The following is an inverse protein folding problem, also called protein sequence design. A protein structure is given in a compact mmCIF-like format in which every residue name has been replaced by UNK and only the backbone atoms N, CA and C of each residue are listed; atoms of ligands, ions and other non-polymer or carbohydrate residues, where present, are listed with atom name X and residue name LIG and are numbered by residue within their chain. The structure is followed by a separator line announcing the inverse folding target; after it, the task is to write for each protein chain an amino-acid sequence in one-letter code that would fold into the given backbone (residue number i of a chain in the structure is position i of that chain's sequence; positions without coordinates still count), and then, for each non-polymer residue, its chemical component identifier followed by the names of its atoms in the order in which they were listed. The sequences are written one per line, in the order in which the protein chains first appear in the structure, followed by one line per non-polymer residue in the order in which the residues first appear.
data_IF_328383413531
#
_entry.id   IF_328383413531
#
_cell.length_a   1.000
_cell.length_b   1.000
_cell.length_c   1.000
_cell.angle_alpha   90.00
_cell.angle_beta   90.00
_cell.angle_gamma   90.00
#
_symmetry.space_group_name_H-M   'P 1'
#
loop_
_entity.id
_entity.type
_entity.pdbx_description
1 polymer ?
#
# COMPACT_ATOMS: atom_id res chain seq x y z
N UNK A 1 16.83 -4.54 -22.51
CA UNK A 1 17.57 -4.17 -21.16
C UNK A 1 17.92 -3.15 -21.41
N UNK A 2 17.33 -2.18 -20.28
CA UNK A 2 17.39 -0.56 -20.68
C UNK A 2 18.68 -0.56 -20.38
N UNK A 3 19.77 0.75 -20.78
CA UNK A 3 20.79 1.38 -20.16
C UNK A 3 20.79 1.61 -19.23
N UNK A 4 20.23 2.17 -18.32
CA UNK A 4 20.08 2.39 -17.09
C UNK A 4 20.39 1.15 -16.19
N UNK A 5 20.89 -0.35 -16.36
CA UNK A 5 20.85 -1.51 -15.74
C UNK A 5 21.64 -1.56 -16.08
N UNK A 6 23.08 -1.41 -16.90
CA UNK A 6 24.08 -2.09 -17.60
C UNK A 6 24.78 -1.94 -16.12
N UNK A 7 25.51 -3.08 -16.03
CA UNK A 7 26.21 -2.95 -14.69
C UNK A 7 26.49 -3.02 -13.16
N UNK A 8 25.30 -3.36 -13.43
CA UNK A 8 24.63 -3.44 -11.80
C UNK A 8 24.72 -4.91 -11.45
N UNK A 9 25.67 -5.20 -10.03
CA UNK A 9 25.60 -6.43 -9.24
C UNK A 9 24.75 -7.16 -8.74
N UNK A 10 23.24 -6.03 -8.27
CA UNK A 10 22.64 -6.84 -8.15
C UNK A 10 21.30 -7.29 -8.97
N UNK A 11 20.12 -8.31 -8.68
CA UNK A 11 19.01 -8.56 -9.60
C UNK A 11 18.07 -7.35 -9.33
N UNK A 12 16.74 -7.23 -9.85
CA UNK A 12 16.04 -6.17 -9.79
C UNK A 12 15.04 -6.46 -8.42
N UNK A 13 15.11 -7.71 -8.17
CA UNK A 13 14.23 -7.94 -7.39
C UNK A 13 15.11 -7.13 -5.47
N UNK A 14 16.14 -7.79 -5.89
CA UNK A 14 17.28 -7.25 -4.73
C UNK A 14 17.43 -5.89 -4.35
N UNK A 15 17.68 -5.87 -5.39
CA UNK A 15 17.54 -4.03 -5.60
C UNK A 15 16.52 -3.26 -4.86
N UNK A 16 15.05 -3.64 -5.09
CA UNK A 16 13.76 -3.02 -4.61
C UNK A 16 13.55 -3.67 -3.43
N UNK A 17 13.76 -4.76 -2.55
CA UNK A 17 14.28 -5.14 -1.43
C UNK A 17 15.20 -4.48 -0.29
N UNK A 18 16.26 -4.05 -0.94
CA UNK A 18 17.38 -3.09 -0.17
C UNK A 18 17.00 -1.58 -0.02
N UNK A 19 16.42 -1.46 -1.30
CA UNK A 19 16.16 0.26 -1.33
C UNK A 19 14.28 0.36 0.03
N UNK A 20 13.35 -0.74 -0.67
CA UNK A 20 12.43 -0.78 0.30
C UNK A 20 12.68 -0.82 1.93
N UNK A 21 13.79 -1.33 2.47
CA UNK A 21 14.15 -1.38 3.74
C UNK A 21 14.79 -0.15 4.48
N UNK A 22 15.87 0.85 3.30
CA UNK A 22 16.26 1.66 3.76
C UNK A 22 14.96 2.92 3.45
N UNK A 23 14.19 2.84 3.04
CA UNK A 23 12.75 3.55 3.27
C UNK A 23 12.44 3.73 4.07
N UNK A 24 12.11 2.73 4.56
CA UNK A 24 11.30 2.38 6.04
C UNK A 24 12.09 2.52 6.87
N UNK A 25 13.31 2.13 7.25
CA UNK A 25 14.00 3.04 7.95
C UNK A 25 14.48 3.75 8.35
N UNK A 26 13.91 4.68 7.15
CA UNK A 26 14.03 6.07 7.33
C UNK A 26 12.66 6.85 7.76
N UNK A 27 11.74 5.98 7.61
CA UNK A 27 10.62 6.92 8.02
C UNK A 27 10.19 6.30 9.54
N UNK A 28 10.71 5.38 9.98
CA UNK A 28 10.34 4.49 10.91
C UNK A 28 11.40 5.95 11.82
N UNK A 29 12.74 5.75 11.31
CA UNK A 29 13.69 7.02 12.21
C UNK A 29 12.98 8.73 12.33
N UNK A 30 12.26 8.83 11.59
CA UNK A 30 11.61 10.31 10.85
C UNK A 30 10.14 10.54 12.47
N UNK A 31 9.71 8.74 12.31
CA UNK A 31 7.90 8.70 12.87
C UNK A 31 8.53 8.67 14.64
N UNK A 32 10.05 8.29 14.91
CA UNK A 32 9.99 8.19 16.53
C UNK A 32 11.47 9.18 16.69
N UNK A 33 11.74 10.32 16.04
CA UNK A 33 12.72 11.43 16.47
C UNK A 33 11.38 12.49 16.84
N UNK A 34 12.15 13.48 17.65
CA UNK A 34 11.24 14.66 17.84
C UNK A 34 11.41 15.56 15.98
N UNK A 35 10.18 16.26 15.72
CA UNK A 35 10.24 16.59 14.48
C UNK A 35 11.09 17.50 13.90
N UNK A 36 12.05 18.32 14.50
CA UNK A 36 13.08 18.67 13.75
C UNK A 36 14.34 17.91 14.04
N UNK A 37 14.26 16.88 14.14
CA UNK A 37 15.93 16.00 14.06
C UNK A 37 14.84 14.71 12.83
N UNK A 38 13.62 14.78 13.20
CA UNK A 38 12.87 13.44 12.11
C UNK A 38 12.61 14.03 10.86
N UNK A 39 12.99 15.10 10.61
CA UNK A 39 12.52 15.86 9.10
C UNK A 39 14.11 15.72 8.35
N UNK A 40 14.99 16.28 9.34
CA UNK A 40 16.32 16.16 8.70
C UNK A 40 16.35 15.07 8.33
N UNK A 41 16.77 13.88 9.07
CA UNK A 41 16.94 12.67 9.17
C UNK A 41 16.24 12.12 7.81
N UNK A 42 14.97 12.13 7.09
CA UNK A 42 13.94 11.38 6.45
C UNK A 42 14.66 12.68 5.05
N UNK A 43 14.96 13.95 5.06
CA UNK A 43 15.61 14.29 4.14
C UNK A 43 17.02 14.03 3.22
N UNK A 44 17.61 14.09 4.95
CA UNK A 44 18.95 13.79 4.53
C UNK A 44 19.37 12.19 3.90
N UNK A 45 18.81 11.78 4.43
CA UNK A 45 18.46 10.16 4.31
C UNK A 45 18.46 9.69 3.12
N UNK A 46 16.90 10.49 2.61
CA UNK A 46 16.24 10.15 1.27
C UNK A 46 17.11 10.32 0.04
N UNK A 47 18.26 11.57 0.39
CA UNK A 47 18.57 12.47 -0.36
C UNK A 47 20.06 11.93 -0.79
N UNK A 48 21.15 11.97 0.40
CA UNK A 48 22.61 12.08 0.41
C UNK A 48 22.60 10.30 0.04
N UNK A 49 21.71 8.96 0.75
CA UNK A 49 21.96 8.14 0.81
C UNK A 49 21.70 7.37 -0.51
N UNK A 50 20.25 8.11 -0.99
CA UNK A 50 19.45 7.49 -2.56
C UNK A 50 20.77 7.84 -3.25
N UNK A 51 21.45 9.18 -3.84
CA UNK A 51 22.40 9.68 -4.33
C UNK A 51 23.70 8.70 -4.35
N UNK A 52 23.76 8.21 -2.99
CA UNK A 52 25.27 7.33 -2.82
C UNK A 52 25.11 6.52 -3.10
N UNK A 53 23.98 5.12 -3.14
CA UNK A 53 23.67 4.39 -3.88
C UNK A 53 23.35 3.83 -4.54
N UNK A 54 23.35 5.32 -5.81
CA UNK A 54 23.25 5.47 -7.52
C UNK A 54 24.60 4.92 -7.56
N UNK A 55 25.83 6.11 -6.80
CA UNK A 55 26.92 6.45 -7.46
C UNK A 55 27.41 4.79 -6.95
N UNK A 56 27.30 4.36 -6.16
CA UNK A 56 27.71 3.27 -5.54
C UNK A 56 27.51 1.96 -6.33
N UNK A 57 26.91 1.98 -7.31
CA UNK A 57 26.39 0.90 -8.67
C UNK A 57 25.52 -0.42 -7.47
N UNK A 58 24.49 0.40 -6.28
CA UNK A 58 23.98 -0.23 -5.54
C UNK A 58 22.77 -0.47 -6.41
N UNK A 59 22.18 0.21 -6.57
CA UNK A 59 20.76 0.99 -7.33
C UNK A 59 20.84 1.84 -8.96
N UNK A 60 20.01 1.53 -10.08
CA UNK A 60 19.35 1.94 -10.55
C UNK A 60 18.58 3.82 -10.01
N UNK A 61 18.95 4.69 -10.85
CA UNK A 61 18.38 5.78 -10.99
C UNK A 61 16.46 5.37 -11.16
N UNK A 62 16.30 4.35 -11.74
CA UNK A 62 14.88 4.55 -11.97
C UNK A 62 14.43 3.81 -11.14
N UNK A 63 14.72 2.51 -10.34
CA UNK A 63 14.48 1.86 -9.28
C UNK A 63 14.17 2.43 -7.89
N UNK A 64 15.21 3.49 -7.42
CA UNK A 64 15.43 4.49 -6.72
C UNK A 64 13.69 6.07 -6.63
N UNK A 65 13.14 5.79 -7.89
CA UNK A 65 11.95 6.72 -8.47
C UNK A 65 10.93 6.02 -8.22
N UNK A 66 10.44 4.23 -8.11
CA UNK A 66 9.44 3.93 -8.18
C UNK A 66 9.41 3.34 -6.46
N UNK A 67 10.61 3.33 -5.90
CA UNK A 67 10.57 2.50 -4.50
C UNK A 67 10.36 4.03 -3.92
N UNK A 68 10.54 5.11 -4.00
CA UNK A 68 9.98 6.61 -3.63
C UNK A 68 8.65 6.93 -3.90
N UNK A 69 8.32 6.79 -4.65
CA UNK A 69 6.41 6.81 -5.38
C UNK A 69 6.16 5.70 -4.30
N UNK A 70 6.90 4.78 -3.88
CA UNK A 70 6.07 3.50 -3.21
C UNK A 70 5.85 4.03 -1.48
N UNK A 71 6.80 4.32 -0.90
CA UNK A 71 6.50 4.76 0.08
C UNK A 71 6.19 6.32 0.31
N UNK A 72 5.70 7.31 -0.88
CA UNK A 72 5.40 7.97 -0.61
C UNK A 72 3.34 7.79 -0.95
N UNK A 73 3.08 6.87 -1.73
CA UNK A 73 2.13 6.19 -1.59
C UNK A 73 1.14 5.65 -0.20
N UNK A 74 2.37 5.40 0.64
CA UNK A 74 2.62 4.75 1.88
C UNK A 74 2.05 5.99 2.71
N UNK A 75 1.95 7.25 2.46
CA UNK A 75 1.70 8.33 3.18
C UNK A 75 -0.02 8.96 3.27
N UNK A 76 -0.52 7.79 2.43
CA UNK A 76 -1.92 8.19 1.54
C UNK A 76 -2.84 7.23 3.00
N UNK A 77 -2.00 6.46 3.65
CA UNK A 77 -3.23 5.91 4.59
C UNK A 77 -2.51 6.49 6.14
N UNK A 78 -3.94 7.23 6.75
CA UNK A 78 -3.57 8.15 7.73
C UNK A 78 -3.99 7.50 9.05
N UNK A 79 -4.12 5.89 9.19
CA UNK A 79 -4.20 5.45 10.12
C UNK A 79 -2.42 4.65 10.02
N UNK A 80 -2.17 5.00 11.64
CA UNK A 80 -0.73 4.10 11.38
C UNK A 80 -0.20 2.46 11.93
N UNK A 81 -1.59 2.47 12.27
CA UNK A 81 -1.74 0.33 12.90
C UNK A 81 -2.20 0.05 11.60
N UNK A 82 -3.28 1.09 10.26
CA UNK A 82 -3.09 0.28 9.04
C UNK A 82 -2.23 0.26 8.08
N UNK A 83 -1.32 1.16 8.77
CA UNK A 83 0.65 1.46 7.43
C UNK A 83 1.03 0.31 8.09
N UNK A 84 1.29 0.14 9.18
CA UNK A 84 2.16 -0.97 9.63
C UNK A 84 1.56 -2.18 9.07
N UNK A 85 0.26 -2.83 8.90
CA UNK A 85 -0.60 -4.09 8.51
C UNK A 85 0.11 -4.21 6.80
N UNK A 86 0.16 -2.70 6.44
CA UNK A 86 -0.03 -2.60 4.59
C UNK A 86 1.32 -2.91 4.57
N UNK A 87 2.75 -2.34 5.14
CA UNK A 87 3.87 -2.72 5.25
C UNK A 87 4.24 -3.94 5.43
N UNK A 88 3.61 -4.63 6.64
CA UNK A 88 3.90 -6.19 6.72
C UNK A 88 3.20 -7.43 5.43
N UNK A 89 2.17 -6.57 5.08
CA UNK A 89 1.58 -7.40 3.79
C UNK A 89 2.43 -7.37 2.45
N UNK A 90 3.02 -6.20 2.21
CA UNK A 90 3.87 -6.05 1.06
C UNK A 90 4.95 -6.42 1.72
N UNK A 91 5.71 -6.79 2.46
CA UNK A 91 6.69 -7.87 2.64
C UNK A 91 6.80 -8.99 2.42
N UNK A 92 5.40 -9.65 2.92
CA UNK A 92 5.02 -10.61 2.86
C UNK A 92 4.62 -11.30 1.10
N UNK A 93 4.62 -10.60 -0.06
CA UNK A 93 3.94 -10.55 -1.05
C UNK A 93 5.01 -10.33 -1.95
N UNK A 94 6.43 -9.80 -1.73
CA UNK A 94 7.84 -9.64 -2.20
C UNK A 94 8.11 -10.55 -1.46
N UNK A 95 8.16 -11.32 -0.63
CA UNK A 95 9.25 -12.44 -0.53
C UNK A 95 8.32 -13.79 -1.66
N UNK A 96 7.45 -13.89 -1.36
CA UNK A 96 6.95 -14.46 -2.31
C UNK A 96 7.05 -14.53 -3.60
N UNK A 97 7.19 -13.07 -4.22
CA UNK A 97 7.39 -12.78 -5.41
C UNK A 97 8.92 -13.15 -6.06
N UNK A 98 9.98 -13.24 -4.45
CA UNK A 98 11.20 -13.17 -4.82
C UNK A 98 11.55 -14.75 -5.52
N UNK A 99 10.62 -15.91 -4.09
CA UNK A 99 10.69 -17.31 -4.57
C UNK A 99 10.01 -17.51 -6.00
N UNK A 100 9.10 -17.66 -6.34
CA UNK A 100 8.17 -17.66 -7.08
C UNK A 100 8.01 -16.83 -8.14
N UNK A 101 8.45 -15.72 -8.50
CA UNK A 101 8.30 -14.59 -9.76
C UNK A 101 6.78 -13.98 -9.34
N UNK A 102 6.29 -14.00 -10.53
CA UNK A 102 5.27 -13.65 -11.06
C UNK A 102 3.97 -14.01 -10.15
N UNK A 103 4.00 -16.20 -9.85
CA UNK A 103 3.42 -16.60 -9.56
C UNK A 103 2.92 -16.56 -8.48
N UNK A 104 4.30 -15.84 -7.45
CA UNK A 104 4.21 -15.42 -6.12
C UNK A 104 3.85 -14.05 -5.74
N UNK A 105 4.09 -13.26 -6.97
CA UNK A 105 2.42 -12.09 -6.52
C UNK A 105 1.25 -12.53 -6.99
N UNK A 106 0.37 -13.15 -7.27
CA UNK A 106 -0.64 -13.94 -8.13
C UNK A 106 -0.81 -14.66 -6.46
N UNK A 107 -0.28 -15.16 -5.96
CA UNK A 107 -0.61 -15.87 -4.68
C UNK A 107 -0.70 -15.17 -3.73
N UNK A 108 0.34 -14.10 -3.72
CA UNK A 108 0.28 -13.31 -2.58
C UNK A 108 -1.09 -12.36 -2.15
N UNK A 109 -1.72 -12.10 -3.65
CA UNK A 109 -2.56 -10.96 -3.64
C UNK A 109 -3.76 -11.91 -3.44
N UNK A 110 -4.20 -13.37 -4.03
CA UNK A 110 -5.46 -13.66 -3.38
C UNK A 110 -5.44 -13.97 -1.99
N UNK A 111 -4.03 -14.62 -1.42
CA UNK A 111 -4.31 -14.27 -0.33
C UNK A 111 -4.55 -12.74 0.67
N UNK A 112 -4.16 -11.53 0.04
CA UNK A 112 -4.72 -10.67 0.75
C UNK A 112 -6.30 -10.39 0.64
N UNK A 113 -6.31 -11.06 -0.44
CA UNK A 113 -8.48 -10.70 -0.95
C UNK A 113 -8.76 -11.92 0.29
N UNK A 114 -8.55 -13.26 0.32
CA UNK A 114 -8.76 -13.89 1.03
C UNK A 114 -8.54 -13.16 2.71
N UNK A 115 -7.58 -13.00 2.75
CA UNK A 115 -8.02 -11.89 4.23
C UNK A 115 -8.64 -10.87 4.45
N UNK A 116 -9.10 -9.90 3.49
CA UNK A 116 -9.66 -9.29 3.73
C UNK A 116 -11.41 -9.75 3.42
N UNK A 117 -11.28 -11.20 3.31
CA UNK A 117 -12.70 -11.66 2.97
C UNK A 117 -13.14 -11.93 4.34
N UNK A 118 -12.34 -12.65 5.35
CA UNK A 118 -12.43 -13.11 6.83
C UNK A 118 -12.62 -12.17 7.68
N UNK A 119 -12.00 -10.67 7.23
CA UNK A 119 -12.09 -9.47 8.30
C UNK A 119 -13.57 -8.97 8.70
N UNK A 120 -14.45 -9.32 9.58
CA UNK A 120 -15.36 -8.47 9.86
C UNK A 120 -15.48 -7.34 10.41
N UNK A 121 -15.99 -6.38 9.63
CA UNK A 121 -15.87 -4.88 10.39
C UNK A 121 -17.42 -4.73 10.60
N UNK A 122 -18.03 -4.91 12.28
CA UNK A 122 -19.19 -4.46 12.30
C UNK A 122 -19.94 -5.37 11.91
N UNK A 123 -19.67 -6.46 12.15
CA UNK A 123 -20.78 -7.37 11.38
C UNK A 123 -21.02 -7.95 9.88
N UNK A 124 -20.44 -7.41 9.25
CA UNK A 124 -20.19 -7.22 7.69
C UNK A 124 -18.84 -7.65 7.06
N UNK A 125 -18.96 -8.74 6.18
CA UNK A 125 -17.43 -8.54 5.89
C UNK A 125 -17.16 -7.66 5.48
N UNK A 126 -15.13 -6.98 5.53
CA UNK A 126 -14.92 -5.97 4.85
C UNK A 126 -15.10 -6.14 3.48
N UNK A 127 -15.07 -6.93 2.30
CA UNK A 127 -15.59 -7.17 0.85
C UNK A 127 -16.79 -7.82 0.62
N UNK A 128 -18.06 -7.45 1.67
CA UNK A 128 -18.95 -7.72 1.82
C UNK A 128 -19.95 -6.65 1.01
N UNK A 129 -19.41 -5.37 1.00
CA UNK A 129 -19.61 -3.93 0.52
C UNK A 129 -19.64 -3.73 -1.16
N UNK A 130 -19.01 -4.89 -1.66
CA UNK A 130 -18.48 -4.88 -3.05
C UNK A 130 -19.84 -6.01 -3.46
N UNK A 131 -21.16 -5.88 -3.08
CA UNK A 131 -22.05 -6.52 -4.08
C UNK A 131 -22.08 -5.59 -5.32
N UNK A 132 -22.58 -6.20 -6.47
CA UNK A 132 -22.55 -5.30 -7.78
C UNK A 132 -23.17 -4.38 -7.77
N UNK A 133 -22.14 -2.88 -7.67
CA UNK A 133 -23.25 -1.80 -7.96
C UNK A 133 -23.59 -1.76 -9.28
N UNK A 134 -24.75 -1.58 -9.36
CA UNK A 134 -25.29 -1.35 -11.01
C UNK A 134 -24.60 0.33 -11.51
N UNK A 135 -23.86 -0.53 -12.79
CA UNK A 135 -23.09 0.52 -13.63
C UNK A 135 -23.17 2.05 -13.40
N UNK A 136 -24.81 2.28 -13.14
CA UNK A 136 -25.05 3.71 -13.09
C UNK A 136 -25.15 4.28 -12.10
N UNK A 137 -24.88 3.67 -10.69
CA UNK A 137 -24.17 4.07 -9.72
C UNK A 137 -23.12 4.63 -9.39
N UNK A 138 -22.52 3.79 -10.18
CA UNK A 138 -20.66 3.95 -10.13
C UNK A 138 -20.70 5.51 -10.59
N UNK A 139 -21.54 5.75 -12.02
CA UNK A 139 -21.43 7.05 -12.36
C UNK A 139 -21.98 8.33 -11.74
N UNK A 140 -22.90 8.32 -10.80
CA UNK A 140 -23.67 9.03 -9.62
C UNK A 140 -22.88 8.84 -8.54
N UNK A 141 -21.86 7.84 -8.17
CA UNK A 141 -20.94 8.08 -7.31
C UNK A 141 -19.69 9.14 -7.42
N UNK A 142 -19.30 8.96 -8.95
CA UNK A 142 -17.86 10.03 -9.43
C UNK A 142 -18.93 10.85 -9.59
N UNK A 143 -20.05 11.52 -10.10
CA UNK A 143 -20.62 12.26 -10.30
C UNK A 143 -21.56 12.91 -9.11
N UNK A 144 -20.64 13.28 -7.87
CA UNK A 144 -20.96 13.65 -6.60
C UNK A 144 -22.72 14.14 -6.69
N UNK A 145 -23.34 13.22 -6.37
CA UNK A 145 -24.71 13.62 -6.53
C UNK A 145 -25.57 14.43 -5.40
N UNK A 146 -26.20 15.18 -5.98
CA UNK A 146 -26.64 16.45 -4.97
C UNK A 146 -27.58 15.99 -3.83
N UNK A 147 -27.32 16.18 -2.64
CA UNK A 147 -27.64 16.36 -0.92
C UNK A 147 -29.02 15.24 -1.02
N UNK A 148 -29.92 15.95 -1.34
CA UNK A 148 -31.01 15.13 -1.40
C UNK A 148 -31.75 14.25 -2.26
N UNK A 149 -30.83 12.91 -2.87
CA UNK A 149 -31.02 11.83 -3.21
C UNK A 149 -30.71 10.88 -2.07
N UNK A 150 -30.49 11.47 -0.82
CA UNK A 150 -29.84 10.22 0.09
C UNK A 150 -30.66 9.62 1.06
N UNK A 151 -31.90 9.60 0.67
CA UNK A 151 -33.01 8.95 1.29
C UNK A 151 -33.40 7.50 1.82
N UNK A 152 -32.30 6.61 0.33
CA UNK A 152 -32.43 5.30 0.61
C UNK A 152 -31.06 4.64 0.85
N UNK A 153 -30.97 4.54 1.81
CA UNK A 153 -29.77 3.36 2.16
C UNK A 153 -30.33 2.26 2.74
N UNK A 154 -31.08 1.21 1.76
CA UNK A 154 -31.70 0.39 2.52
C UNK A 154 -30.55 -0.06 2.57
N UNK A 155 -29.96 -0.51 4.15
CA UNK A 155 -29.08 -1.66 4.63
C UNK A 155 -29.79 -3.45 4.49
N UNK A 156 -29.57 -3.48 3.77
CA UNK A 156 -29.51 -4.46 3.46
C UNK A 156 -28.67 -6.03 4.16
N UNK A 157 -29.17 -5.75 5.91
CA UNK A 157 -29.51 -6.72 6.86
C UNK A 157 -30.89 -6.48 7.14
N UNK A 158 -30.97 -8.01 6.54
CA UNK A 158 -32.52 -8.70 7.15
C UNK A 158 -32.54 -9.01 8.49
N UNK A 159 -32.95 -7.80 9.03
CA UNK A 159 -33.00 -7.71 10.57
C UNK A 159 -34.79 -8.34 10.88
N UNK A 160 -34.09 -9.32 11.39
CA UNK A 160 -35.88 -10.15 11.47
C UNK A 160 -36.45 -9.91 12.99
N UNK A 161 -35.60 -8.53 13.82
CA UNK A 161 -35.82 -8.84 15.18
C UNK A 161 -36.60 -7.09 15.55
N UNK A 162 -36.67 -6.19 14.13
CA UNK A 162 -37.33 -4.77 14.74
C UNK A 162 -38.70 -4.76 14.62
N UNK A 163 -39.46 -6.04 15.59
CA UNK A 163 -40.90 -6.24 16.58
C UNK A 163 -40.69 -4.45 17.06
N UNK A 164 -41.40 -3.66 16.95
CA UNK A 164 -41.70 -2.26 17.56
C UNK A 164 -42.93 -2.83 17.87
N UNK A 165 -42.79 -2.80 20.05
CA UNK A 165 -43.63 -2.29 20.69
C UNK A 165 -42.87 -1.61 21.33
#
# INVERSE_FOLDING_TARGET
MTLSRLGLPLSATMEFILMLILFELFRESGVRLPKAVGQTVAVVGGLIVGDAAIRAGLTSQTMLVVTAVTSVASYTLVNQSLTGAVTVLRMFVLLLSCIYGIYGLIIGFLSIVTLLSRLDSFGVSYIGGMNPPRITKLLDSFLKSPWNSMSKRSLAANDKTRKGQ
#
